data_IF_048681882598
#
_entry.id   IF_048681882598
#
_cell.length_a   1.000
_cell.length_b   1.000
_cell.length_c   1.000
_cell.angle_alpha   90.00
_cell.angle_beta   90.00
_cell.angle_gamma   90.00
#
_symmetry.space_group_name_H-M   'P 1'
#
loop_
_entity.id
_entity.type
_entity.pdbx_description
1 polymer ?
#
# COMPACT_ATOMS: atom_id res chain seq x y z
N UNK A 1 -3.14 -35.73 -48.23
CA UNK A 1 -4.82 -35.61 -47.29
C UNK A 1 -3.79 -34.35 -46.68
N UNK A 2 -4.64 -33.38 -47.03
CA UNK A 2 -4.25 -32.20 -46.22
C UNK A 2 -4.88 -31.82 -45.22
N UNK A 3 -4.81 -32.02 -43.75
CA UNK A 3 -4.97 -32.02 -42.54
C UNK A 3 -5.16 -30.23 -42.46
N UNK A 4 -6.54 -29.87 -42.13
CA UNK A 4 -6.69 -28.70 -42.55
C UNK A 4 -6.55 -28.92 -40.57
N UNK A 5 -5.34 -27.85 -39.79
CA UNK A 5 -5.28 -27.01 -38.71
C UNK A 5 -6.79 -26.04 -38.47
N UNK A 6 -7.72 -26.22 -37.84
CA UNK A 6 -8.54 -25.94 -36.83
C UNK A 6 -8.02 -24.81 -36.51
N UNK A 7 -7.18 -23.84 -36.39
CA UNK A 7 -7.63 -22.64 -35.93
C UNK A 7 -8.47 -22.16 -35.10
N UNK A 8 -9.11 -22.79 -33.83
CA UNK A 8 -9.89 -22.59 -33.24
C UNK A 8 -9.71 -20.94 -32.76
N UNK A 9 -10.41 -19.78 -33.01
CA UNK A 9 -10.28 -18.87 -32.45
C UNK A 9 -11.56 -18.46 -31.81
N UNK A 10 -10.93 -18.63 -30.55
CA UNK A 10 -11.59 -18.61 -29.48
C UNK A 10 -12.02 -17.18 -28.98
N UNK A 11 -13.60 -16.56 -29.71
CA UNK A 11 -13.67 -14.97 -29.23
C UNK A 11 -13.77 -14.96 -27.53
N UNK A 12 -12.79 -14.03 -27.09
CA UNK A 12 -12.46 -13.59 -25.57
C UNK A 12 -13.02 -12.37 -25.87
N UNK A 13 -14.08 -12.29 -25.07
CA UNK A 13 -15.22 -10.74 -24.65
C UNK A 13 -14.65 -10.30 -23.16
N UNK A 14 -14.80 -9.13 -22.95
CA UNK A 14 -14.62 -8.63 -21.62
C UNK A 14 -15.86 -7.98 -20.99
N UNK A 15 -15.95 -7.55 -19.88
CA UNK A 15 -17.52 -7.16 -19.59
C UNK A 15 -16.78 -6.79 -17.92
N UNK A 16 -17.39 -5.31 -17.60
CA UNK A 16 -16.56 -4.59 -16.22
C UNK A 16 -18.45 -4.21 -15.77
N UNK A 17 -18.82 -5.06 -14.54
CA UNK A 17 -19.62 -5.05 -13.99
C UNK A 17 -19.37 -4.24 -12.19
N UNK A 18 -19.75 -3.30 -12.33
CA UNK A 18 -19.68 -2.23 -11.25
C UNK A 18 -20.53 -2.76 -9.94
N UNK A 19 -19.95 -3.32 -8.24
CA UNK A 19 -20.86 -3.80 -7.35
C UNK A 19 -21.21 -3.18 -6.26
N UNK A 20 -20.67 -1.98 -6.60
CA UNK A 20 -20.61 -0.25 -5.33
C UNK A 20 -19.76 0.69 -5.76
N UNK A 21 -20.09 2.00 -5.05
CA UNK A 21 -19.17 2.76 -4.67
C UNK A 21 -17.62 2.37 -4.71
N UNK A 22 -16.99 2.62 -6.17
CA UNK A 22 -15.74 2.41 -6.60
C UNK A 22 -15.40 0.54 -6.27
N UNK A 23 -16.07 0.11 -6.85
CA UNK A 23 -15.92 -1.56 -6.45
C UNK A 23 -16.53 -2.10 -7.91
N UNK A 24 -15.18 -2.42 -9.41
CA UNK A 24 -15.21 -2.52 -10.63
C UNK A 24 -14.93 -4.28 -10.53
N UNK A 25 -15.65 -5.27 -11.31
CA UNK A 25 -15.59 -6.22 -11.18
C UNK A 25 -15.63 -6.53 -12.89
N UNK A 26 -14.05 -7.19 -13.54
CA UNK A 26 -13.74 -7.48 -14.44
C UNK A 26 -13.86 -8.93 -14.50
N UNK A 27 -14.16 -9.20 -15.87
CA UNK A 27 -14.10 -10.75 -16.68
C UNK A 27 -14.62 -10.79 -17.52
N UNK A 28 -13.00 -11.96 -17.87
CA UNK A 28 -13.00 -12.33 -19.38
C UNK A 28 -14.51 -13.14 -19.85
N UNK A 29 -15.05 -13.62 -20.64
CA UNK A 29 -15.85 -14.10 -20.98
C UNK A 29 -15.41 -14.81 -22.44
N UNK A 30 -15.68 -16.13 -22.50
CA UNK A 30 -15.10 -16.66 -23.60
C UNK A 30 -16.59 -17.96 -23.86
N UNK A 31 -16.99 -18.31 -25.18
CA UNK A 31 -18.86 -18.87 -25.07
C UNK A 31 -19.67 -18.78 -24.29
N UNK A 32 -19.58 -17.18 -23.91
CA UNK A 32 -21.15 -17.17 -22.66
C UNK A 32 -20.63 -17.61 -21.58
N UNK A 33 -19.39 -17.68 -21.46
CA UNK A 33 -18.81 -18.09 -19.98
C UNK A 33 -18.13 -17.08 -19.08
N UNK A 34 -18.07 -16.61 -17.96
CA UNK A 34 -16.98 -16.38 -17.20
C UNK A 34 -15.95 -17.10 -16.85
N UNK A 35 -14.75 -17.25 -17.66
CA UNK A 35 -13.70 -17.70 -17.85
C UNK A 35 -12.21 -17.20 -16.54
N UNK A 36 -12.34 -16.38 -16.46
CA UNK A 36 -11.68 -15.83 -15.98
C UNK A 36 -11.76 -14.10 -15.26
N UNK A 37 -11.44 -13.36 -13.81
CA UNK A 37 -11.68 -12.26 -13.28
C UNK A 37 -10.66 -12.01 -12.74
N UNK A 38 -11.48 -10.29 -12.13
CA UNK A 38 -10.64 -9.85 -10.75
C UNK A 38 -11.25 -8.24 -10.44
N UNK A 39 -11.14 -7.99 -9.54
CA UNK A 39 -11.99 -6.42 -8.54
C UNK A 39 -10.88 -6.01 -8.65
N UNK A 40 -11.36 -4.50 -9.62
CA UNK A 40 -10.40 -3.42 -9.04
C UNK A 40 -11.16 -2.38 -7.97
N UNK A 41 -10.65 -2.01 -7.01
CA UNK A 41 -11.28 -1.12 -5.97
C UNK A 41 -10.79 0.06 -6.00
N UNK A 42 -11.24 1.50 -6.25
CA UNK A 42 -11.03 2.85 -6.03
C UNK A 42 -10.42 2.97 -4.48
N UNK A 43 -9.19 3.39 -4.30
CA UNK A 43 -8.46 3.34 -3.81
C UNK A 43 -7.83 4.64 -2.76
N UNK A 44 -7.00 5.07 -2.19
CA UNK A 44 -6.40 6.21 -2.51
C UNK A 44 -5.02 5.94 -1.01
N UNK A 45 -4.06 6.55 -1.89
CA UNK A 45 -2.87 6.41 -1.23
C UNK A 45 -2.51 8.11 -0.49
N UNK A 46 -1.91 7.98 0.67
CA UNK A 46 -1.57 9.11 1.33
C UNK A 46 0.44 8.54 0.38
N UNK A 47 0.50 10.43 -0.06
CA UNK A 47 1.83 10.59 -0.74
C UNK A 47 2.65 11.87 -0.20
N UNK A 48 3.12 12.29 0.85
CA UNK A 48 3.63 13.11 1.59
C UNK A 48 2.15 14.20 1.76
N UNK A 49 2.09 15.74 1.71
CA UNK A 49 1.10 16.48 1.64
C UNK A 49 0.28 16.24 0.52
N UNK A 50 0.14 15.14 -0.29
CA UNK A 50 -1.12 14.90 -1.50
C UNK A 50 -1.57 13.31 -1.26
N UNK A 51 -2.72 12.95 -2.05
CA UNK A 51 -3.35 11.71 -2.18
C UNK A 51 -2.91 11.15 -3.37
N UNK A 52 -2.92 9.77 -3.54
CA UNK A 52 -2.99 9.45 -4.83
C UNK A 52 -3.59 8.30 -5.31
N UNK A 53 -4.65 8.34 -6.75
CA UNK A 53 -5.98 7.26 -6.75
C UNK A 53 -5.15 5.86 -7.11
N UNK A 54 -5.65 5.32 -6.83
CA UNK A 54 -5.27 3.80 -6.56
C UNK A 54 -5.82 2.97 -7.37
N UNK A 55 -5.85 2.07 -8.08
CA UNK A 55 -6.68 0.80 -9.11
C UNK A 55 -6.05 -0.30 -8.11
N UNK A 56 -6.85 -0.84 -6.81
CA UNK A 56 -6.57 -1.59 -6.40
C UNK A 56 -7.44 -3.14 -7.03
N UNK A 57 -6.28 -4.08 -7.31
CA UNK A 57 -6.56 -5.42 -7.91
C UNK A 57 -6.88 -6.70 -6.77
N UNK A 58 -8.16 -7.11 -6.40
CA UNK A 58 -8.40 -7.77 -5.58
C UNK A 58 -9.14 -9.02 -6.44
N UNK A 59 -8.90 -10.22 -6.01
CA UNK A 59 -9.77 -11.76 -6.05
C UNK A 59 -9.89 -11.71 -7.59
N UNK A 60 -8.40 -12.07 -8.34
CA UNK A 60 -7.73 -12.65 -9.36
C UNK A 60 -7.58 -13.73 -9.43
N UNK A 61 -8.71 -13.93 -10.22
CA UNK A 61 -9.32 -16.02 -10.57
C UNK A 61 -9.35 -16.48 -11.47
N UNK A 62 -8.92 -17.59 -11.68
CA UNK A 62 -9.05 -18.81 -12.87
C UNK A 62 -9.73 -20.14 -12.61
N UNK A 63 -11.00 -20.34 -12.69
CA UNK A 63 -11.52 -21.90 -12.52
C UNK A 63 -10.15 -22.67 -13.42
N UNK A 64 -10.08 -23.71 -12.56
CA UNK A 64 -8.92 -24.87 -13.04
C UNK A 64 -9.29 -25.40 -14.50
N UNK A 65 -10.58 -25.49 -14.58
CA UNK A 65 -10.69 -26.17 -15.64
C UNK A 65 -10.25 -25.34 -17.35
N UNK A 66 -10.09 -23.79 -16.90
CA UNK A 66 -9.92 -22.99 -17.58
C UNK A 66 -8.35 -22.13 -18.01
N UNK A 67 -7.54 -22.69 -16.42
CA UNK A 67 -6.39 -22.53 -16.71
C UNK A 67 -5.51 -23.18 -17.70
N UNK A 68 -4.35 -22.54 -17.86
CA UNK A 68 -3.29 -22.75 -19.07
C UNK A 68 -3.80 -22.37 -20.29
N UNK A 69 -4.95 -21.30 -20.73
CA UNK A 69 -5.39 -21.09 -21.83
C UNK A 69 -5.42 -19.56 -22.11
N UNK A 70 -4.39 -18.82 -20.89
CA UNK A 70 -4.28 -17.22 -21.09
C UNK A 70 -5.31 -16.37 -20.64
N UNK A 71 -6.31 -17.08 -20.29
CA UNK A 71 -7.15 -16.07 -19.68
C UNK A 71 -7.00 -15.09 -18.69
N UNK A 72 -6.21 -15.28 -17.41
CA UNK A 72 -6.07 -14.79 -16.51
C UNK A 72 -4.92 -13.76 -17.05
N UNK A 73 -4.34 -13.95 -18.14
CA UNK A 73 -3.23 -12.58 -18.59
C UNK A 73 -4.23 -11.78 -19.10
N UNK A 74 -5.10 -12.46 -19.90
CA UNK A 74 -5.87 -11.08 -20.95
C UNK A 74 -7.17 -10.77 -19.83
N UNK A 75 -7.27 -10.94 -18.85
CA UNK A 75 -8.28 -10.33 -18.18
C UNK A 75 -7.05 -9.11 -17.24
N UNK A 76 -5.81 -9.36 -16.76
CA UNK A 76 -5.38 -8.94 -16.34
C UNK A 76 -4.36 -7.29 -17.16
N UNK A 77 -4.54 -7.53 -18.42
CA UNK A 77 -4.30 -6.69 -19.66
C UNK A 77 -5.56 -6.24 -19.97
N UNK A 78 -6.29 -6.48 -20.05
CA UNK A 78 -7.66 -5.69 -20.57
C UNK A 78 -8.08 -4.69 -19.12
N UNK A 79 -8.28 -5.09 -17.63
CA UNK A 79 -8.16 -4.26 -16.16
C UNK A 79 -7.07 -3.52 -16.55
N UNK A 80 -5.97 -3.24 -17.17
CA UNK A 80 -4.58 -2.44 -16.68
C UNK A 80 -5.44 -1.18 -18.11
N UNK A 81 -5.49 -1.58 -19.03
CA UNK A 81 -6.32 -0.74 -20.44
C UNK A 81 -7.61 -0.18 -19.91
N UNK A 82 -8.63 -0.45 -19.54
CA UNK A 82 -9.44 0.17 -18.29
C UNK A 82 -9.21 0.89 -17.47
N UNK A 83 -8.49 0.59 -16.68
CA UNK A 83 -7.92 1.85 -15.62
C UNK A 83 -7.05 2.88 -16.43
N UNK A 84 -6.16 2.57 -17.40
CA UNK A 84 -5.36 3.70 -17.66
C UNK A 84 -7.19 4.23 -19.08
N UNK A 85 -8.02 3.67 -19.45
CA UNK A 85 -8.82 4.50 -20.14
C UNK A 85 -9.95 5.75 -19.09
N UNK A 86 -9.79 5.18 -17.82
CA UNK A 86 -10.72 5.66 -16.56
C UNK A 86 -9.86 6.21 -15.79
N UNK A 87 -8.70 6.81 -16.03
CA UNK A 87 -7.62 7.85 -15.57
C UNK A 87 -6.93 7.64 -14.53
N UNK A 88 -6.87 6.39 -14.30
CA UNK A 88 -6.03 5.56 -13.14
C UNK A 88 -4.49 6.46 -13.28
N UNK A 89 -4.06 7.09 -12.15
CA UNK A 89 -2.61 6.65 -12.10
C UNK A 89 -1.43 5.82 -11.89
N UNK A 90 -2.49 4.88 -11.17
CA UNK A 90 -1.73 3.78 -10.43
C UNK A 90 -2.47 2.95 -10.05
N UNK A 91 -1.85 1.31 -10.08
CA UNK A 91 -2.39 -0.21 -9.61
C UNK A 91 -1.46 -0.30 -8.76
N UNK A 92 -2.52 -1.35 -7.57
CA UNK A 92 -1.56 -1.82 -6.65
C UNK A 92 -2.20 -3.21 -6.16
N UNK A 93 -1.37 -4.25 -5.67
CA UNK A 93 -2.11 -5.52 -5.56
C UNK A 93 -1.71 -6.43 -4.41
N UNK A 94 -2.08 -7.32 -3.75
CA UNK A 94 -1.17 -7.88 -2.87
C UNK A 94 -1.07 -9.35 -3.40
N UNK A 95 0.46 -10.08 -4.19
CA UNK A 95 0.79 -10.65 -5.38
C UNK A 95 1.40 -12.21 -5.16
N UNK A 96 0.82 -13.09 -5.29
CA UNK A 96 1.85 -14.44 -5.36
C UNK A 96 3.41 -13.74 -6.11
N UNK A 97 4.14 -14.92 -5.83
CA UNK A 97 5.34 -14.65 -6.10
C UNK A 97 5.52 -14.91 -7.84
N UNK A 98 6.59 -14.44 -8.26
CA UNK A 98 6.98 -14.66 -9.75
C UNK A 98 6.17 -14.49 -10.44
N UNK A 99 4.40 -13.85 -10.47
CA UNK A 99 3.64 -13.96 -10.92
C UNK A 99 3.31 -12.05 -11.67
N UNK A 100 3.27 -11.44 -11.27
CA UNK A 100 2.51 -9.49 -11.40
C UNK A 100 3.68 -9.53 -12.25
N UNK A 101 4.86 -9.70 -12.27
CA UNK A 101 5.67 -8.98 -12.43
C UNK A 101 6.04 -8.78 -14.17
N UNK A 102 5.55 -10.36 -15.09
CA UNK A 102 5.03 -9.82 -15.91
C UNK A 102 4.10 -9.24 -16.78
N UNK A 103 3.19 -8.36 -15.97
CA UNK A 103 2.57 -7.28 -16.10
C UNK A 103 2.60 -5.86 -15.91
N UNK A 104 4.22 -5.33 -15.33
CA UNK A 104 4.84 -4.32 -15.28
C UNK A 104 4.63 -4.13 -13.67
N UNK A 105 4.11 -4.92 -12.94
CA UNK A 105 3.82 -4.65 -11.42
C UNK A 105 5.01 -5.07 -10.78
N UNK A 106 6.50 -4.11 -9.94
CA UNK A 106 7.21 -4.52 -8.71
C UNK A 106 6.69 -4.24 -7.11
N UNK A 107 7.59 -4.75 -6.83
CA UNK A 107 7.20 -4.23 -5.25
C UNK A 107 7.45 -3.74 -4.84
N UNK A 108 6.62 -2.81 -3.81
CA UNK A 108 6.54 -1.25 -3.63
C UNK A 108 6.46 -1.47 -1.94
N UNK A 109 6.65 -2.75 -1.31
CA UNK A 109 6.77 -2.62 0.38
C UNK A 109 7.13 -3.31 0.85
N UNK A 110 8.16 -3.56 2.33
CA UNK A 110 8.03 -4.70 3.02
C UNK A 110 7.35 -5.37 3.44
N UNK A 111 7.52 -6.62 3.97
CA UNK A 111 7.17 -6.94 5.34
C UNK A 111 7.20 -6.52 6.79
N UNK A 112 7.04 -6.17 7.61
CA UNK A 112 7.47 -5.90 8.69
C UNK A 112 6.66 -6.29 10.00
N UNK A 113 7.81 -6.45 10.84
CA UNK A 113 6.93 -7.80 11.99
C UNK A 113 7.78 -7.34 13.40
N UNK A 114 7.59 -6.69 14.45
CA UNK A 114 8.40 -6.50 16.39
C UNK A 114 7.61 -7.46 16.56
N UNK A 115 8.18 -8.83 17.59
CA UNK A 115 7.71 -9.62 18.47
C UNK A 115 8.62 -9.13 19.62
N UNK A 116 8.39 -8.99 20.99
CA UNK A 116 8.53 -9.04 22.04
C UNK A 116 8.01 -10.03 23.47
N UNK A 117 8.87 -10.23 24.15
CA UNK A 117 8.04 -11.32 25.19
C UNK A 117 7.24 -10.84 25.80
N UNK A 118 6.48 -11.81 26.99
CA UNK A 118 5.78 -11.09 27.76
C UNK A 118 6.87 -10.24 28.94
N UNK A 119 8.00 -11.66 29.33
CA UNK A 119 9.12 -11.36 30.25
C UNK A 119 9.55 -9.49 29.82
N UNK A 120 9.45 -8.92 28.60
CA UNK A 120 10.08 -7.99 27.94
C UNK A 120 9.01 -6.87 28.65
N UNK A 121 7.65 -7.06 27.91
CA UNK A 121 6.77 -6.25 28.27
C UNK A 121 6.21 -5.86 29.22
N UNK A 122 6.52 -6.96 30.55
CA UNK A 122 6.25 -6.58 31.93
C UNK A 122 6.60 -5.53 32.64
N UNK A 123 7.81 -4.81 32.05
CA UNK A 123 8.22 -4.00 32.14
C UNK A 123 7.48 -2.39 31.73
N UNK A 124 6.98 -2.31 30.58
CA UNK A 124 5.56 -1.13 30.38
C UNK A 124 5.18 -0.95 31.40
N UNK A 125 5.04 0.44 31.94
CA UNK A 125 4.38 1.21 32.87
C UNK A 125 2.93 2.17 31.83
N UNK A 126 1.96 1.95 32.29
CA UNK A 126 0.76 2.61 32.13
C UNK A 126 1.33 4.17 32.92
N UNK A 127 0.21 4.86 31.71
CA UNK A 127 0.28 6.53 31.98
C UNK A 127 -1.10 6.52 32.93
N UNK A 128 -1.10 7.73 33.59
CA UNK A 128 -2.58 7.34 34.27
C UNK A 128 -3.37 8.53 33.38
N UNK A 129 -4.85 8.44 34.01
CA UNK A 129 -5.96 8.70 33.26
C UNK A 129 -6.19 8.52 32.14
N UNK A 130 -5.85 7.63 31.59
CA UNK A 130 -6.11 7.16 30.47
C UNK A 130 -7.32 5.63 31.23
N UNK A 131 -8.78 5.76 30.33
CA UNK A 131 -9.83 4.52 30.65
C UNK A 131 -9.32 3.72 29.07
N UNK A 132 -10.05 2.00 29.32
CA UNK A 132 -9.12 1.39 28.43
C UNK A 132 -10.27 0.30 28.21
N UNK A 133 -10.38 0.45 27.28
CA UNK A 133 -11.92 0.10 26.63
C UNK A 133 -11.23 -1.20 25.26
N UNK A 134 -11.61 -2.81 26.20
CA UNK A 134 -11.27 -3.84 24.80
C UNK A 134 -13.05 -4.55 24.72
N UNK A 135 -13.14 -4.14 22.81
CA UNK A 135 -14.12 -4.52 22.60
C UNK A 135 -14.18 -5.50 21.38
N UNK A 136 -14.78 -6.10 20.63
CA UNK A 136 -15.47 -6.94 19.63
C UNK A 136 -15.75 -6.22 18.66
N UNK A 137 -16.14 -4.95 18.63
CA UNK A 137 -16.77 -4.55 17.76
C UNK A 137 -15.99 -3.71 16.84
N UNK A 138 -15.66 -4.20 15.73
CA UNK A 138 -14.62 -3.54 14.95
C UNK A 138 -14.91 -2.06 14.08
N UNK A 139 -16.50 -1.59 14.52
CA UNK A 139 -16.68 0.05 14.13
C UNK A 139 -16.63 0.66 15.62
N UNK A 140 -16.17 0.60 16.87
CA UNK A 140 -15.97 1.07 17.91
C UNK A 140 -15.78 2.55 17.54
N UNK A 141 -16.13 3.33 17.69
CA UNK A 141 -15.82 4.60 17.47
C UNK A 141 -15.23 5.06 16.30
N UNK A 142 -15.36 4.39 15.51
CA UNK A 142 -14.61 4.47 14.15
C UNK A 142 -14.38 6.27 13.19
N UNK A 143 -14.96 6.99 13.79
CA UNK A 143 -14.66 7.98 13.09
C UNK A 143 -13.35 8.50 13.85
N UNK A 144 -13.39 8.44 15.38
CA UNK A 144 -11.97 9.10 15.68
C UNK A 144 -10.87 8.13 15.57
N UNK A 145 -11.20 7.09 15.34
CA UNK A 145 -9.89 5.95 15.21
C UNK A 145 -9.73 6.58 13.87
N UNK A 146 -10.41 6.95 13.13
CA UNK A 146 -9.86 7.46 11.60
C UNK A 146 -9.58 8.66 11.19
N UNK A 147 -9.86 9.69 12.17
CA UNK A 147 -9.18 10.55 12.42
C UNK A 147 -8.01 10.64 12.85
N UNK A 148 -7.85 9.68 14.19
CA UNK A 148 -6.19 9.55 14.53
C UNK A 148 -5.33 8.32 13.60
N UNK A 149 -6.09 7.67 12.74
CA UNK A 149 -4.89 6.86 11.90
C UNK A 149 -4.84 7.83 10.81
N UNK A 150 -5.35 9.11 10.34
CA UNK A 150 -5.37 10.05 9.07
C UNK A 150 -3.93 10.92 9.83
N UNK A 151 -3.90 11.02 10.70
CA UNK A 151 -2.85 12.11 11.56
C UNK A 151 -1.69 11.38 11.74
N UNK A 152 -1.58 9.63 12.11
CA UNK A 152 -0.35 9.30 12.35
C UNK A 152 0.04 8.83 11.35
N UNK A 153 -0.72 8.88 9.47
CA UNK A 153 -0.01 8.27 8.50
C UNK A 153 -0.48 9.54 7.54
N UNK A 154 -0.35 11.06 8.12
CA UNK A 154 -0.26 11.88 6.86
C UNK A 154 0.92 12.28 5.61
N UNK A 155 2.13 11.82 6.92
CA UNK A 155 3.14 11.68 5.99
C UNK A 155 3.46 10.18 5.11
N UNK A 156 2.86 9.34 5.10
CA UNK A 156 3.16 8.19 5.18
C UNK A 156 3.20 7.75 4.06
N UNK A 157 4.08 7.50 3.22
CA UNK A 157 3.56 6.60 1.65
C UNK A 157 3.17 5.43 1.78
N UNK A 158 1.91 5.45 0.92
CA UNK A 158 1.07 4.10 0.41
C UNK A 158 0.21 3.87 1.59
N UNK A 159 0.19 4.57 2.76
CA UNK A 159 -1.16 4.19 4.04
C UNK A 159 -2.24 4.19 3.14
N UNK A 160 -3.30 3.38 3.32
CA UNK A 160 -5.02 3.83 3.09
C UNK A 160 -5.41 4.63 3.54
N UNK A 161 -5.62 6.17 2.68
CA UNK A 161 -6.61 7.16 2.94
C UNK A 161 -8.05 6.34 3.74
N UNK A 162 -8.16 7.03 4.68
CA UNK A 162 -9.68 6.15 5.56
C UNK A 162 -10.43 7.99 5.93
N UNK A 163 -11.23 8.50 5.19
CA UNK A 163 -12.19 9.15 4.86
C UNK A 163 -13.23 9.09 6.50
N UNK A 164 -12.98 10.26 7.57
CA UNK A 164 -13.14 9.71 8.71
C UNK A 164 -14.91 9.54 9.05
N UNK A 165 -15.90 10.14 8.08
CA UNK A 165 -17.00 10.45 7.89
C UNK A 165 -17.92 9.19 7.15
N UNK A 166 -16.93 7.99 6.68
CA UNK A 166 -16.91 7.49 5.47
C UNK A 166 -16.23 5.69 6.45
N UNK A 167 -15.30 5.69 6.86
CA UNK A 167 -14.63 4.88 7.40
C UNK A 167 -16.07 3.93 8.64
N UNK A 168 -15.63 2.82 8.42
CA UNK A 168 -16.91 2.00 9.67
C UNK A 168 -16.81 1.55 9.95
N UNK A 169 -15.05 0.90 10.34
CA UNK A 169 -14.63 0.04 11.50
C UNK A 169 -13.30 -1.14 10.53
N UNK A 170 -12.75 -1.89 11.12
CA UNK A 170 -11.85 -3.07 10.74
C UNK A 170 -12.78 -3.73 9.69
N UNK A 171 -12.33 -4.36 8.72
CA UNK A 171 -13.23 -5.52 8.12
C UNK A 171 -12.42 -6.44 8.08
N UNK A 172 -10.92 -6.63 8.67
CA UNK A 172 -10.21 -7.81 8.68
C UNK A 172 -9.50 -7.24 9.79
N UNK A 173 -8.17 -8.33 10.67
CA UNK A 173 -7.00 -8.11 11.08
C UNK A 173 -5.87 -8.29 10.11
N UNK A 174 -5.12 -9.21 10.54
CA UNK A 174 -4.22 -9.77 9.38
C UNK A 174 -4.53 -10.47 8.73
N UNK A 175 -5.64 -11.58 9.29
CA UNK A 175 -6.06 -12.43 8.14
C UNK A 175 -7.58 -12.08 7.66
N UNK A 176 -8.28 -12.36 6.41
CA UNK A 176 -9.48 -11.79 5.82
C UNK A 176 -10.86 -12.59 6.41
N UNK A 177 -10.67 -14.12 7.58
CA UNK A 177 -11.41 -14.81 8.04
C UNK A 177 -12.27 -14.42 9.08
N UNK A 178 -11.86 -12.64 10.18
CA UNK A 178 -12.48 -12.40 11.27
C UNK A 178 -11.86 -11.27 11.22
N UNK A 179 -13.00 -10.56 11.30
CA UNK A 179 -13.16 -8.87 12.33
C UNK A 179 -12.03 -8.93 13.48
N UNK A 180 -11.33 -8.17 13.64
CA UNK A 180 -10.41 -7.65 14.61
C UNK A 180 -11.26 -7.36 16.09
N UNK A 181 -10.22 -7.32 17.07
CA UNK A 181 -11.08 -6.93 18.34
C UNK A 181 -10.06 -4.81 18.43
N UNK A 182 -11.40 -4.26 19.16
CA UNK A 182 -10.48 -2.87 18.93
C UNK A 182 -9.74 -2.54 20.69
N UNK A 183 -8.91 -2.60 21.13
CA UNK A 183 -8.18 -1.22 21.65
C UNK A 183 -7.97 0.05 21.68
N UNK A 184 -8.69 0.42 22.63
CA UNK A 184 -8.98 2.03 22.81
C UNK A 184 -8.76 2.63 24.08
N UNK A 185 -7.40 3.28 23.95
CA UNK A 185 -7.25 4.18 25.22
C UNK A 185 -7.91 5.56 25.10
N UNK A 186 -8.74 5.75 26.00
CA UNK A 186 -9.73 7.36 26.09
C UNK A 186 -8.92 8.05 26.90
N UNK A 187 -8.87 9.46 26.75
CA UNK A 187 -9.13 10.52 27.96
C UNK A 187 -10.15 11.52 27.39
N UNK A 188 -11.43 11.71 27.69
CA UNK A 188 -12.23 12.51 27.36
C UNK A 188 -12.43 12.14 25.60
N UNK A 189 -11.59 11.89 24.32
CA UNK A 189 -11.59 11.13 23.47
C UNK A 189 -10.68 10.05 23.34
N UNK A 190 -10.70 9.19 21.93
CA UNK A 190 -9.59 8.33 21.86
C UNK A 190 -8.20 8.93 21.54
N UNK A 191 -7.38 8.59 22.27
CA UNK A 191 -5.74 9.27 22.83
C UNK A 191 -4.63 7.93 21.86
N UNK A 192 -5.32 7.05 21.89
CA UNK A 192 -4.57 5.36 21.44
C UNK A 192 -5.39 4.46 21.16
N UNK A 193 -5.22 3.82 20.18
CA UNK A 193 -5.84 2.37 19.73
C UNK A 193 -4.64 1.52 19.26
N UNK A 194 -5.53 0.00 19.24
CA UNK A 194 -4.66 -0.73 18.66
C UNK A 194 -6.10 -2.03 18.23
N UNK A 195 -5.35 -2.69 16.80
CA UNK A 195 -6.50 -3.39 16.27
C UNK A 195 -5.85 -4.83 16.33
N UNK A 196 -6.93 -5.04 16.82
CA UNK A 196 -6.31 -6.98 17.43
C UNK A 196 -6.79 -8.04 16.66
N UNK A 197 -5.48 -9.28 16.10
CA UNK A 197 -6.36 -10.28 15.71
C UNK A 197 -7.00 -11.18 16.33
N UNK A 198 -7.86 -11.71 15.81
CA UNK A 198 -9.33 -12.30 16.97
C UNK A 198 -8.62 -13.69 17.10
N UNK A 199 -8.41 -14.22 16.25
CA UNK A 199 -8.08 -15.82 16.77
C UNK A 199 -6.31 -16.14 15.98
N UNK A 200 -5.51 -15.19 16.41
CA UNK A 200 -3.89 -15.86 16.15
C UNK A 200 -4.07 -16.70 16.89
N UNK A 201 -2.14 -17.75 16.31
CA UNK A 201 -1.87 -18.52 16.97
C UNK A 201 -1.74 -18.57 18.52
N UNK A 202 -1.69 -19.95 19.07
CA UNK A 202 -2.38 -20.26 20.40
C UNK A 202 -1.47 -19.27 21.59
N UNK A 203 -0.09 -19.04 21.38
CA UNK A 203 0.73 -18.51 22.08
C UNK A 203 1.14 -16.89 21.54
N UNK A 204 0.33 -16.40 20.61
CA UNK A 204 0.83 -14.95 20.08
C UNK A 204 -0.36 -14.02 20.33
N UNK A 205 -0.85 -13.04 20.76
CA UNK A 205 -1.59 -11.79 20.90
C UNK A 205 -0.67 -11.20 19.66
N UNK A 206 -1.41 -11.13 18.74
CA UNK A 206 -1.07 -10.21 17.52
C UNK A 206 -1.75 -8.32 17.56
N UNK A 207 -0.87 -7.64 17.13
CA UNK A 207 -1.69 -6.34 16.70
C UNK A 207 -1.33 -5.87 15.21
N UNK A 208 -2.59 -5.81 14.60
CA UNK A 208 -2.50 -5.75 13.30
C UNK A 208 -2.27 -4.13 12.70
N UNK A 209 -2.76 -3.31 13.78
CA UNK A 209 -2.47 -1.88 13.74
C UNK A 209 -2.30 -1.32 14.92
N UNK A 210 -1.58 0.23 15.25
CA UNK A 210 -1.62 0.65 16.31
C UNK A 210 -1.42 1.97 16.21
N UNK A 211 -2.23 3.03 17.16
CA UNK A 211 -1.77 4.66 16.59
C UNK A 211 -1.82 5.31 17.92
N UNK A 212 -1.29 6.53 18.30
CA UNK A 212 -1.63 7.19 19.19
C UNK A 212 -1.54 8.65 18.77
N UNK A 213 -2.10 9.79 18.99
CA UNK A 213 -2.00 11.17 19.15
C UNK A 213 -1.25 11.35 19.75
N UNK A 214 -0.66 12.84 18.37
CA UNK A 214 0.95 12.95 18.24
C UNK A 214 2.14 12.23 18.13
N UNK A 215 1.52 10.83 17.55
CA UNK A 215 2.61 9.62 18.47
C UNK A 215 3.05 9.51 19.62
N UNK A 216 2.03 10.27 20.49
CA UNK A 216 3.20 10.30 22.00
C UNK A 216 3.67 8.66 22.71
N UNK A 217 4.68 8.91 22.97
CA UNK A 217 5.01 7.83 23.30
C UNK A 217 4.67 7.19 24.59
N UNK A 218 4.27 8.05 25.96
CA UNK A 218 3.45 7.93 26.91
C UNK A 218 2.46 7.08 26.72
N UNK A 219 1.38 7.28 25.63
CA UNK A 219 0.17 6.58 25.21
C UNK A 219 0.63 5.35 24.37
N UNK A 220 1.70 5.12 23.28
CA UNK A 220 2.30 3.76 22.93
C UNK A 220 2.74 2.86 24.01
N UNK A 221 3.64 3.39 25.08
CA UNK A 221 3.95 3.22 26.26
C UNK A 221 2.80 2.09 27.43
N UNK A 222 1.52 3.32 27.22
CA UNK A 222 0.32 2.87 28.13
C UNK A 222 -0.57 1.35 27.16
N UNK A 223 0.06 1.66 25.93
CA UNK A 223 -1.06 0.48 25.14
C UNK A 223 0.02 -0.62 25.24
N UNK A 224 1.46 -0.66 25.24
CA UNK A 224 2.20 -1.61 25.17
C UNK A 224 2.07 -2.50 26.80
N UNK A 225 1.26 -1.86 28.16
CA UNK A 225 0.96 -2.08 29.48
C UNK A 225 -0.22 -2.81 28.77
N UNK A 226 -1.18 -2.23 28.56
CA UNK A 226 -2.47 -2.92 28.48
C UNK A 226 -2.58 -4.29 27.62
N UNK A 227 -1.57 -4.15 26.69
CA UNK A 227 -1.35 -5.49 25.71
C UNK A 227 -1.02 -6.49 26.27
N UNK A 228 0.25 -6.35 27.07
CA UNK A 228 0.91 -7.06 28.39
C UNK A 228 -0.50 -8.22 29.22
N UNK A 229 -1.08 -7.09 29.75
CA UNK A 229 -2.41 -7.86 30.97
C UNK A 229 -3.01 -8.39 30.13
N UNK A 230 -3.51 -8.07 28.59
CA UNK A 230 -4.49 -9.09 27.71
C UNK A 230 -3.79 -10.24 27.64
N UNK A 231 -2.67 -10.28 26.81
CA UNK A 231 -1.82 -11.22 26.86
C UNK A 231 -1.41 -12.10 28.16
N UNK A 232 -0.70 -11.70 29.02
CA UNK A 232 -1.44 -12.31 30.39
C UNK A 232 -2.12 -13.21 30.93
N UNK A 233 -3.56 -12.43 30.69
CA UNK A 233 -5.30 -13.49 31.18
C UNK A 233 -5.28 -14.15 30.17
N UNK A 234 -4.83 -14.02 29.08
CA UNK A 234 -5.22 -15.47 28.09
C UNK A 234 -3.80 -15.77 27.71
N UNK A 235 -2.98 -16.32 28.37
CA UNK A 235 -2.20 -17.07 28.35
C UNK A 235 -1.37 -16.66 27.53
N UNK A 236 -0.63 -16.34 26.26
CA UNK A 236 -0.12 -15.79 25.30
C UNK A 236 1.72 -16.06 25.55
N UNK A 237 2.45 -15.40 25.47
CA UNK A 237 3.53 -16.25 25.86
C UNK A 237 4.31 -14.80 24.70
N UNK A 238 3.84 -14.12 23.58
CA UNK A 238 4.42 -13.06 22.90
C UNK A 238 3.54 -12.47 22.26
N UNK A 239 3.86 -11.04 22.78
CA UNK A 239 2.89 -9.70 21.56
C UNK A 239 4.29 -9.70 19.96
N UNK A 240 2.80 -9.69 19.22
CA UNK A 240 3.47 -9.38 17.61
C UNK A 240 2.61 -8.41 16.98
N UNK A 241 3.16 -7.51 16.70
CA UNK A 241 3.13 -5.94 15.72
C UNK A 241 3.45 -6.27 14.47
N UNK A 242 2.41 -5.60 13.93
CA UNK A 242 2.57 -5.11 12.05
C UNK A 242 2.43 -4.15 11.89
N UNK A 243 3.44 -3.17 11.75
CA UNK A 243 3.75 -1.86 11.22
C UNK A 243 5.55 -1.53 10.69
N UNK A 244 5.05 -0.76 10.22
CA UNK A 244 6.82 -0.28 9.75
C UNK A 244 7.84 0.40 10.51
N UNK A 245 8.59 -0.15 10.05
CA UNK A 245 10.50 0.10 10.52
C UNK A 245 10.97 1.35 11.38
N UNK A 246 9.69 2.09 10.94
CA UNK A 246 10.17 3.71 11.09
C UNK A 246 8.86 3.89 11.45
N UNK A 247 7.77 3.47 12.33
CA UNK A 247 7.37 3.48 13.03
C UNK A 247 7.56 3.80 14.68
N UNK A 248 7.02 4.92 15.31
CA UNK A 248 7.56 5.30 16.81
C UNK A 248 7.28 3.96 18.02
N UNK A 249 6.32 3.60 17.71
CA UNK A 249 6.04 1.97 18.64
C UNK A 249 7.07 1.20 18.06
N UNK A 250 7.81 1.25 16.94
CA UNK A 250 9.18 0.62 17.02
C UNK A 250 9.89 0.73 17.88
N UNK A 251 10.27 2.06 18.31
CA UNK A 251 11.18 2.48 19.23
C UNK A 251 11.00 2.63 20.74
N UNK A 252 9.85 2.41 21.10
CA UNK A 252 9.10 1.93 22.29
C UNK A 252 9.51 0.63 22.37
N UNK A 253 9.17 -0.97 21.71
CA UNK A 253 9.17 -2.04 21.22
C UNK A 253 11.23 -2.20 21.61
N UNK A 254 11.90 -1.69 21.12
CA UNK A 254 13.35 -1.63 20.90
C UNK A 254 13.85 -1.22 22.35
N UNK A 255 13.08 -0.47 22.84
CA UNK A 255 13.95 -0.27 24.45
C UNK A 255 13.40 -0.91 25.56
N UNK A 256 12.40 -1.62 25.13
CA UNK A 256 12.05 -2.98 26.22
C UNK A 256 12.77 -4.44 26.45
N UNK A 257 13.61 -4.75 24.64
CA UNK A 257 14.17 -5.47 24.12
C UNK A 257 12.94 -6.38 23.14
N UNK A 258 13.32 -6.16 21.91
CA UNK A 258 12.52 -6.85 20.82
C UNK A 258 13.33 -7.48 20.28
N UNK A 259 11.96 -8.14 18.86
CA UNK A 259 13.02 -8.82 17.58
C UNK A 259 12.16 -8.18 16.71
N UNK A 260 13.01 -6.90 15.69
CA UNK A 260 12.44 -6.97 14.61
C UNK A 260 12.94 -7.45 13.35
N UNK A 261 11.91 -7.94 12.88
CA UNK A 261 12.38 -9.13 11.37
C UNK A 261 11.87 -7.85 10.21
N UNK A 262 12.11 -7.86 8.73
CA UNK A 262 11.76 -7.20 8.16
C UNK A 262 11.88 -8.29 6.58
N UNK A 263 11.09 -8.36 5.63
CA UNK A 263 11.22 -9.41 4.46
C UNK A 263 10.74 -8.72 3.66
N UNK A 264 11.99 -8.26 2.45
CA UNK A 264 11.40 -7.43 1.48
C UNK A 264 11.63 -8.45 -0.01
N UNK A 265 10.20 -8.95 -0.76
CA UNK A 265 10.19 -9.88 -1.41
C UNK A 265 10.53 -9.33 -3.09
N UNK A 266 11.33 -10.09 -4.02
CA UNK A 266 11.99 -9.62 -4.85
C UNK A 266 10.81 -9.23 -6.07
N UNK A 267 9.74 -10.26 -6.34
CA UNK A 267 8.61 -10.27 -6.78
C UNK A 267 7.34 -11.01 -6.38
N UNK A 268 6.89 -10.26 -5.10
CA UNK A 268 5.55 -10.90 -4.48
C UNK A 268 4.98 -9.71 -3.47
N UNK A 269 3.93 -9.73 -2.37
CA UNK A 269 4.00 -9.38 -1.36
C UNK A 269 3.09 -8.03 -2.07
N UNK A 270 2.61 -6.47 -1.30
CA UNK A 270 2.48 -5.28 -2.08
C UNK A 270 3.26 -5.34 -3.28
N UNK A 271 2.86 -5.09 -4.36
CA UNK A 271 3.40 -4.45 -5.91
C UNK A 271 2.71 -3.57 -6.35
N UNK A 272 2.59 -2.62 -7.15
CA UNK A 272 2.75 -1.77 -7.54
C UNK A 272 3.14 -1.50 -9.04
N UNK A 273 2.21 -0.30 -9.78
CA UNK A 273 2.56 0.22 -11.31
C UNK A 273 2.11 1.26 -11.38
N UNK A 274 3.07 2.09 -12.37
CA UNK A 274 2.54 3.46 -13.18
C UNK A 274 1.05 2.85 -13.92
N UNK A 275 0.14 3.61 -14.44
CA UNK A 275 -0.86 3.23 -15.56
C UNK A 275 -0.77 4.21 -16.07
N UNK A 276 -1.18 5.40 -15.60
CA UNK A 276 -1.38 6.48 -16.48
C UNK A 276 0.37 7.72 -16.29
N UNK A 277 0.81 7.84 -16.81
CA UNK A 277 2.13 8.50 -16.27
C UNK A 277 1.65 9.70 -15.69
N UNK A 278 1.12 10.71 -16.56
CA UNK A 278 0.82 12.00 -16.55
C UNK A 278 -0.29 12.26 -15.81
N UNK A 279 -1.17 11.42 -15.28
CA UNK A 279 -2.21 11.36 -14.49
C UNK A 279 -1.19 10.97 -12.97
N UNK A 280 -0.43 10.65 -12.63
CA UNK A 280 0.52 10.48 -11.51
C UNK A 280 1.08 11.52 -11.28
N UNK A 281 1.54 11.99 -12.34
CA UNK A 281 2.15 13.57 -11.89
C UNK A 281 1.51 14.43 -11.45
N UNK A 282 0.57 14.68 -11.87
CA UNK A 282 -0.86 15.57 -12.12
C UNK A 282 -1.02 15.64 -10.29
N UNK A 283 -1.25 14.43 -9.79
CA UNK A 283 -1.73 14.03 -8.01
C UNK A 283 -0.61 14.11 -7.30
N UNK A 284 0.52 14.24 -7.49
CA UNK A 284 1.78 14.34 -6.90
C UNK A 284 2.73 15.65 -7.19
N UNK A 285 2.23 16.18 -7.96
CA UNK A 285 2.52 17.68 -7.72
C UNK A 285 2.54 18.77 -6.46
N UNK A 286 1.47 18.30 -5.67
CA UNK A 286 1.55 18.93 -4.41
C UNK A 286 2.71 18.84 -3.14
N UNK A 287 3.37 17.50 -3.68
CA UNK A 287 4.35 17.09 -2.59
C UNK A 287 5.72 17.16 -3.21
N UNK A 288 5.79 17.56 -4.78
CA UNK A 288 6.93 17.12 -5.76
C UNK A 288 7.65 18.91 -5.63
N UNK A 289 6.88 19.97 -5.80
CA UNK A 289 7.22 21.48 -5.50
C UNK A 289 7.44 21.69 -4.63
N UNK A 290 7.35 21.14 -2.95
CA UNK A 290 8.57 21.53 -1.70
C UNK A 290 9.71 20.76 -1.98
N UNK A 291 9.84 19.37 -2.64
CA UNK A 291 10.99 18.84 -2.92
C UNK A 291 11.65 19.36 -3.89
N UNK A 292 11.24 20.16 -4.84
CA UNK A 292 12.02 20.82 -5.93
C UNK A 292 12.72 21.73 -5.28
N UNK A 293 13.00 22.69 -4.23
CA UNK A 293 13.78 23.79 -3.85
C UNK A 293 14.78 23.56 -3.65
N UNK A 294 15.57 24.31 -4.32
CA UNK A 294 17.06 24.29 -5.14
C UNK A 294 17.04 23.64 -6.04
N UNK A 295 16.34 23.16 -7.06
CA UNK A 295 16.61 22.30 -7.90
C UNK A 295 15.98 23.13 -9.26
N UNK A 296 16.50 23.42 -10.38
CA UNK A 296 15.90 23.87 -11.96
C UNK A 296 16.75 22.76 -12.73
N UNK A 297 15.91 23.07 -13.72
CA UNK A 297 16.10 22.27 -15.07
C UNK A 297 14.74 22.17 -15.38
N UNK A 298 14.87 21.07 -16.69
CA UNK A 298 13.87 20.25 -17.19
C UNK A 298 14.29 18.70 -17.36
N UNK A 299 13.30 17.97 -17.10
CA UNK A 299 13.58 16.27 -17.52
C UNK A 299 11.97 15.55 -17.85
N UNK A 300 12.93 14.88 -18.43
CA UNK A 300 11.15 13.95 -19.38
C UNK A 300 12.04 12.77 -19.01
N UNK A 301 10.46 12.44 -18.59
CA UNK A 301 10.35 10.66 -18.02
C UNK A 301 9.77 9.66 -19.26
N UNK A 302 10.52 8.75 -19.31
CA UNK A 302 9.95 8.26 -20.48
C UNK A 302 9.63 6.77 -19.62
N UNK A 303 8.11 6.11 -19.78
CA UNK A 303 8.14 4.38 -19.73
C UNK A 303 7.59 4.20 -21.07
N UNK A 304 7.42 3.00 -21.11
CA UNK A 304 6.97 2.14 -22.58
C UNK A 304 5.91 2.63 -23.03
N UNK A 305 5.45 3.46 -24.02
CA UNK A 305 4.28 3.66 -24.37
C UNK A 305 4.48 5.28 -24.14
N UNK A 306 4.38 5.92 -22.70
CA UNK A 306 4.14 7.48 -22.53
C UNK A 306 5.71 8.01 -22.31
N UNK A 307 5.44 9.41 -22.19
CA UNK A 307 6.20 9.85 -21.97
C UNK A 307 6.08 11.94 -21.01
N UNK A 308 6.41 12.33 -20.44
CA UNK A 308 5.79 13.28 -19.77
C UNK A 308 7.11 13.95 -19.21
N UNK A 309 7.33 15.66 -20.24
CA UNK A 309 7.84 16.55 -19.32
C UNK A 309 8.05 17.12 -18.45
N UNK A 310 8.80 17.30 -17.49
CA UNK A 310 8.84 18.01 -16.22
C UNK A 310 9.26 19.22 -16.24
N UNK A 311 8.99 20.44 -15.67
CA UNK A 311 10.14 22.09 -15.69
C UNK A 311 10.18 22.49 -14.10
N UNK A 312 11.02 21.84 -13.72
CA UNK A 312 11.43 22.08 -12.28
C UNK A 312 12.00 23.64 -12.08
N UNK A 313 11.30 23.90 -10.95
CA UNK A 313 12.30 25.66 -11.12
C UNK A 313 11.99 25.42 -9.04
N UNK A 314 13.16 26.35 -8.27
CA UNK A 314 12.68 26.70 -7.01
C UNK A 314 11.37 26.69 -6.55
N UNK A 315 10.79 25.45 -5.75
CA UNK A 315 9.73 25.42 -5.60
C UNK A 315 8.08 24.71 -6.34
N UNK A 316 8.89 24.75 -7.35
CA UNK A 316 7.54 24.73 -8.56
C UNK A 316 7.78 23.74 -9.79
N UNK A 317 7.02 22.72 -9.85
CA UNK A 317 7.27 21.78 -11.09
C UNK A 317 5.96 21.99 -11.99
N UNK A 318 6.44 22.02 -13.22
CA UNK A 318 5.32 22.11 -13.94
C UNK A 318 4.78 21.00 -15.00
N UNK A 319 3.73 20.50 -15.52
CA UNK A 319 4.21 19.44 -16.84
C UNK A 319 3.86 20.25 -17.83
N UNK A 320 4.71 19.59 -19.32
CA UNK A 320 4.57 20.86 -20.20
C UNK A 320 3.70 19.43 -21.16
N UNK A 321 3.20 20.12 -22.19
CA UNK A 321 2.17 19.26 -22.67
C UNK A 321 2.91 19.30 -24.08
N UNK A 322 3.61 19.78 -24.65
CA UNK A 322 4.68 19.47 -25.40
C UNK A 322 6.62 20.09 -25.31
N UNK A 323 7.37 19.23 -25.97
CA UNK A 323 8.63 19.70 -25.55
C UNK A 323 9.81 18.78 -25.56
N UNK A 324 10.84 19.32 -25.45
CA UNK A 324 11.99 18.31 -25.48
C UNK A 324 12.92 18.57 -24.33
N UNK A 325 13.40 17.91 -23.27
CA UNK A 325 14.46 18.14 -22.40
C UNK A 325 15.47 17.00 -22.90
N UNK A 326 16.85 17.95 -22.58
CA UNK A 326 18.15 17.42 -22.89
C UNK A 326 18.97 16.78 -21.24
N UNK A 327 17.79 16.45 -20.35
CA UNK A 327 17.78 15.55 -19.32
C UNK A 327 16.45 14.78 -19.43
N UNK A 328 17.07 13.32 -19.94
CA UNK A 328 16.25 12.07 -20.26
C UNK A 328 15.86 11.24 -19.12
N UNK A 329 15.27 10.64 -18.52
CA UNK A 329 15.12 9.24 -17.39
C UNK A 329 14.45 8.22 -18.72
N UNK A 330 14.63 7.48 -18.85
CA UNK A 330 13.63 5.94 -19.16
C UNK A 330 13.60 4.79 -18.08
N UNK A 331 12.97 4.25 -17.78
CA UNK A 331 12.25 3.48 -16.82
C UNK A 331 11.30 2.34 -17.14
N UNK A 332 11.06 1.43 -16.53
CA UNK A 332 9.88 0.52 -16.67
C UNK A 332 9.47 1.08 -15.75
N UNK A 333 7.55 0.94 -15.76
CA UNK A 333 6.44 1.55 -14.86
C UNK A 333 6.63 1.03 -13.53
N UNK A 334 7.03 -0.38 -13.23
CA UNK A 334 6.89 -1.09 -11.75
C UNK A 334 8.34 -0.14 -11.15
N UNK A 335 9.83 -0.13 -12.23
CA UNK A 335 10.42 0.88 -11.56
C UNK A 335 10.17 2.08 -11.02
N UNK A 336 9.48 2.88 -11.68
CA UNK A 336 8.38 3.44 -11.93
C UNK A 336 8.10 3.90 -10.31
N UNK A 337 6.94 2.96 -10.19
CA UNK A 337 6.26 3.09 -9.35
C UNK A 337 7.26 3.11 -7.84
N UNK A 338 8.01 1.83 -7.72
CA UNK A 338 8.97 1.68 -7.07
C UNK A 338 9.28 3.24 -6.47
N UNK A 339 10.01 3.93 -7.15
CA UNK A 339 10.84 5.31 -7.06
C UNK A 339 9.60 6.35 -6.33
N UNK A 340 8.79 6.41 -7.23
CA UNK A 340 7.64 7.09 -6.48
C UNK A 340 7.25 7.05 -5.05
N UNK A 341 7.00 5.81 -4.95
CA UNK A 341 6.29 4.93 -3.45
C UNK A 341 7.92 5.13 -2.39
N UNK A 342 8.92 5.57 -2.62
CA UNK A 342 9.92 5.64 -2.39
C UNK A 342 10.32 4.13 -2.02
N UNK A 343 10.61 2.88 -1.97
CA UNK A 343 10.69 1.72 -1.96
C UNK A 343 12.07 1.27 -2.22
N UNK A 344 12.42 2.04 -3.36
CA UNK A 344 13.59 1.98 -3.93
C UNK A 344 14.33 3.76 -3.66
N UNK A 345 15.43 3.76 -3.60
CA UNK A 345 16.21 4.97 -3.53
C UNK A 345 16.44 4.96 -5.64
N UNK A 346 16.87 6.01 -5.80
CA UNK A 346 17.53 6.34 -7.43
C UNK A 346 18.98 5.49 -7.20
N UNK A 347 19.82 5.47 -6.08
CA UNK A 347 21.31 4.75 -6.04
C UNK A 347 20.71 3.87 -6.30
N UNK A 348 19.80 2.68 -5.47
CA UNK A 348 19.40 0.97 -5.75
C UNK A 348 18.93 0.95 -7.14
N UNK A 349 18.21 1.75 -7.57
CA UNK A 349 17.79 1.35 -9.12
C UNK A 349 18.93 2.02 -10.31
N UNK A 350 20.00 2.45 -10.03
CA UNK A 350 20.54 3.06 -11.21
C UNK A 350 20.98 2.36 -11.89
N UNK A 351 21.50 1.59 -12.20
CA UNK A 351 21.75 0.14 -12.83
C UNK A 351 20.42 -0.33 -14.04
N UNK A 352 19.21 -0.10 -13.57
CA UNK A 352 18.03 -0.27 -14.43
C UNK A 352 17.32 1.08 -14.97
N UNK A 353 18.06 1.89 -15.18
CA UNK A 353 17.63 3.51 -15.49
C UNK A 353 18.53 3.87 -16.29
N UNK A 354 18.36 3.93 -17.57
CA UNK A 354 18.68 4.82 -18.80
C UNK A 354 18.74 6.45 -18.62
N UNK A 355 20.07 7.15 -18.45
CA UNK A 355 19.86 9.04 -18.28
C UNK A 355 20.71 9.17 -19.06
N UNK A 356 19.94 10.51 -19.56
CA UNK A 356 20.68 11.54 -20.65
C UNK A 356 20.57 12.80 -19.64
N UNK A 357 22.32 13.71 -19.83
CA UNK A 357 22.44 14.72 -19.28
C UNK A 357 22.32 14.59 -17.63
N UNK A 358 21.80 15.71 -16.81
CA UNK A 358 21.29 15.68 -15.55
C UNK A 358 20.36 15.13 -14.70
N UNK A 359 19.38 14.50 -15.49
CA UNK A 359 18.06 13.61 -15.34
C UNK A 359 18.29 12.94 -14.38
N UNK A 360 19.54 12.26 -13.48
CA UNK A 360 19.59 11.51 -12.47
C UNK A 360 19.46 12.76 -11.56
N UNK A 361 20.34 14.13 -11.37
CA UNK A 361 19.80 14.69 -10.55
C UNK A 361 18.53 15.02 -9.76
N UNK A 362 17.96 15.78 -10.87
CA UNK A 362 16.83 16.23 -10.68
C UNK A 362 15.67 15.44 -10.36
N UNK A 363 16.15 13.81 -10.74
CA UNK A 363 15.18 12.92 -10.33
C UNK A 363 14.91 12.58 -8.96
N UNK A 364 16.67 12.65 -8.37
CA UNK A 364 16.80 12.22 -6.87
C UNK A 364 16.69 12.98 -5.59
N UNK A 365 16.41 14.52 -6.71
CA UNK A 365 15.63 15.45 -5.25
C UNK A 365 14.41 15.60 -5.67
N UNK A 366 13.36 14.80 -6.62
CA UNK A 366 12.29 15.05 -6.49
C UNK A 366 11.71 13.51 -5.94
N UNK A 367 11.80 12.54 -5.62
CA UNK A 367 12.02 11.21 -5.60
C UNK A 367 13.05 11.06 -4.16
N UNK A 368 12.48 10.40 -2.93
CA UNK A 368 13.57 10.36 -1.98
C UNK A 368 13.03 8.94 -1.52
N UNK A 369 13.63 8.24 -0.86
CA UNK A 369 13.63 6.74 -0.19
C UNK A 369 12.39 7.12 0.80
N UNK A 370 12.04 6.00 0.89
CA UNK A 370 10.82 6.08 1.99
C UNK A 370 10.51 4.71 3.14
N UNK A 371 9.33 4.28 3.84
CA UNK A 371 9.48 3.06 4.17
C UNK A 371 7.77 2.78 3.80
N UNK A 372 6.88 2.99 2.70
CA UNK A 372 5.85 2.73 1.83
C UNK A 372 5.69 1.46 2.96
N UNK A 373 3.91 2.00 2.83
CA UNK A 373 3.63 0.69 4.18
C UNK A 373 1.65 0.82 4.30
N UNK A 374 1.15 -0.11 3.38
CA UNK A 374 -0.09 -0.63 3.87
C UNK A 374 -0.77 -1.50 5.09
N UNK A 375 -1.12 -0.88 6.33
CA UNK A 375 -1.62 -1.60 7.52
C UNK A 375 -2.60 -2.85 6.97
N UNK A 376 -2.45 -3.70 8.04
CA UNK A 376 -2.62 -4.72 7.83
C UNK A 376 -4.24 -5.07 7.36
N UNK A 377 -4.65 -4.26 8.11
CA UNK A 377 -6.76 -4.00 8.14
C UNK A 377 -6.62 -3.75 6.25
N UNK A 378 -6.27 -2.23 5.51
CA UNK A 378 -6.58 -2.26 4.94
C UNK A 378 -6.14 -2.92 3.76
N UNK A 379 -5.45 -3.93 3.39
CA UNK A 379 -5.37 -5.07 2.12
C UNK A 379 -6.45 -4.99 1.79
N UNK A 380 -6.11 -5.55 0.44
CA UNK A 380 -7.39 -6.01 -0.34
C UNK A 380 -7.26 -7.30 -0.99
#
# INVERSE_FOLDING_TARGET
MFLRLHVIVVTLSFEVVEKGRGLHRVYAVSEGRRVSWLTILDLYFHYGESRIRVGGVAGVYTPREFRRRGYSRATIEYALKWMEENGYPLTALFGIQEYYHKFGYATFMGEHVATITLRDASRAVRGEGYEVVLTDDPGYRSREIAELYEENNRSRIASRVREPGEWRGFRKGVSWEHEPKVLALEHGCIVGYAALERWPSPEELVVAEVGAVEHDYRVYESLLAELYEIALSSRKSVLKFYLPPDHPMIEVLIAHGCRVESTYPWSGGGMARVVGLREMFEEILPELEPRSRGIEGSLEVRVPGERVVLKVSDGSVELLESGESSNVVELDQGLLAQLVLGYRSLGEASSKISFKGSGARILHGLFRKAAPYVWQPDRW
#
